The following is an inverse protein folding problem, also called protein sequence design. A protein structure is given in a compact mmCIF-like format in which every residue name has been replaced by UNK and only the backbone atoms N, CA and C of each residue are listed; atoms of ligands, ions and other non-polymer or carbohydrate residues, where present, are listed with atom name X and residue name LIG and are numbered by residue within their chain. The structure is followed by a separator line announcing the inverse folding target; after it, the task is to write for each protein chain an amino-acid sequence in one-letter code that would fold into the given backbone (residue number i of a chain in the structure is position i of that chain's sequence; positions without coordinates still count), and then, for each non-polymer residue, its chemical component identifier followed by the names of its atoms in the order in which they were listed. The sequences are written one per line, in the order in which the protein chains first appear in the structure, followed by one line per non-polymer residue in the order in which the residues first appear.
data_IF_050906773558
#
_entry.id   IF_050906773558
#
_cell.length_a   1.000
_cell.length_b   1.000
_cell.length_c   1.000
_cell.angle_alpha   90.00
_cell.angle_beta   90.00
_cell.angle_gamma   90.00
#
_symmetry.space_group_name_H-M   'P 1'
#
loop_
_entity.id
_entity.type
_entity.pdbx_description
1 polymer ?
#
# COMPACT_ATOMS: atom_id res chain seq x y z
N UNK A 1 -6.16 -12.69 13.77
CA UNK A 1 -5.79 -13.24 14.49
C UNK A 1 -4.64 -11.96 15.20
N UNK A 2 -4.85 -11.64 16.61
CA UNK A 2 -4.59 -10.22 17.30
C UNK A 2 -2.71 -10.71 18.15
N UNK A 3 -1.71 -10.56 17.11
CA UNK A 3 -0.45 -10.55 17.81
C UNK A 3 0.15 -9.64 17.17
N UNK A 4 1.10 -8.55 17.91
CA UNK A 4 1.72 -7.52 18.25
C UNK A 4 1.53 -6.65 19.14
N UNK A 5 1.56 -7.03 20.39
CA UNK A 5 1.56 -5.61 21.44
C UNK A 5 2.28 -6.45 22.74
N UNK A 6 3.44 -6.47 22.65
CA UNK A 6 4.47 -7.28 23.84
C UNK A 6 5.42 -6.57 23.39
N UNK A 7 5.92 -4.79 23.83
CA UNK A 7 6.97 -4.69 23.74
C UNK A 7 6.64 -3.17 24.46
N UNK A 8 6.13 -3.41 26.06
CA UNK A 8 5.70 -2.45 26.92
C UNK A 8 5.79 -2.45 27.96
N UNK A 9 6.73 -3.86 28.58
CA UNK A 9 7.10 -3.75 30.34
C UNK A 9 8.37 -4.37 30.38
N UNK A 10 9.41 -3.44 29.96
CA UNK A 10 10.51 -4.68 30.58
C UNK A 10 11.44 -3.43 31.02
N UNK A 11 11.46 -2.22 30.91
CA UNK A 11 12.43 -1.22 30.96
C UNK A 11 12.30 -0.19 32.72
N UNK A 12 11.15 -0.34 33.51
CA UNK A 12 10.83 0.53 34.47
C UNK A 12 11.62 -0.44 35.65
N UNK A 13 12.48 -0.99 35.77
CA UNK A 13 12.91 -2.32 36.79
C UNK A 13 14.29 -1.93 36.87
N UNK A 14 15.05 -0.34 37.02
CA UNK A 14 16.50 -0.65 36.70
C UNK A 14 16.67 0.91 37.63
N UNK A 15 15.83 1.71 38.07
CA UNK A 15 15.95 2.81 38.60
C UNK A 15 16.03 2.37 40.09
N UNK A 16 15.69 1.43 40.78
CA UNK A 16 16.13 1.23 42.34
C UNK A 16 17.88 0.53 43.11
N UNK A 17 18.68 0.57 42.36
CA UNK A 17 19.68 0.36 42.92
C UNK A 17 20.53 1.32 43.15
N UNK A 18 20.28 2.53 43.85
CA UNK A 18 21.14 3.84 44.49
C UNK A 18 20.39 4.30 45.70
N UNK A 19 19.78 3.32 46.47
CA UNK A 19 19.38 4.43 47.86
C UNK A 19 21.11 4.72 48.95
N UNK A 20 20.84 5.92 48.72
CA UNK A 20 21.64 6.56 50.18
C UNK A 20 23.35 6.90 49.85
N UNK A 21 23.18 8.10 48.60
CA UNK A 21 24.10 9.30 48.60
C UNK A 21 23.97 10.65 48.70
N UNK A 22 22.84 11.25 47.81
CA UNK A 22 22.76 12.49 48.13
C UNK A 22 21.55 13.15 49.33
N UNK A 23 21.04 11.88 50.05
CA UNK A 23 19.64 12.07 51.21
C UNK A 23 18.67 12.42 50.67
N UNK A 24 17.95 13.36 51.39
CA UNK A 24 16.70 13.95 50.76
C UNK A 24 16.59 14.52 49.69
N UNK A 25 17.79 14.84 49.04
CA UNK A 25 17.73 15.91 48.03
C UNK A 25 17.96 15.10 46.56
N UNK A 26 17.11 15.93 45.71
CA UNK A 26 17.54 15.52 44.14
C UNK A 26 19.29 15.55 43.94
N UNK A 27 19.35 14.81 42.82
CA UNK A 27 20.72 14.45 42.51
C UNK A 27 20.94 16.15 41.94
N UNK A 28 20.45 16.83 41.23
CA UNK A 28 20.59 18.06 40.44
C UNK A 28 20.38 19.31 41.47
N UNK A 29 19.96 19.15 42.64
CA UNK A 29 20.09 20.03 43.70
C UNK A 29 21.44 19.80 44.61
N UNK A 30 21.90 18.54 44.96
CA UNK A 30 22.61 17.80 45.47
C UNK A 30 24.24 18.69 44.52
N UNK A 31 23.40 18.09 43.17
CA UNK A 31 25.65 18.45 42.42
C UNK A 31 25.69 20.16 42.11
N UNK A 32 24.03 20.98 42.41
CA UNK A 32 24.01 22.43 42.31
C UNK A 32 24.55 23.06 43.48
N UNK A 33 24.59 22.04 44.90
CA UNK A 33 24.72 22.68 45.77
C UNK A 33 26.60 23.48 45.97
N UNK A 34 27.33 23.00 45.20
CA UNK A 34 28.62 23.06 45.56
C UNK A 34 29.67 22.45 44.23
N UNK A 35 30.57 23.48 43.99
CA UNK A 35 31.26 23.25 42.80
C UNK A 35 31.82 22.14 42.45
N UNK A 36 32.91 22.20 43.98
CA UNK A 36 33.49 20.95 44.19
C UNK A 36 33.34 19.17 43.63
N UNK A 37 32.18 19.11 43.99
CA UNK A 37 30.70 18.11 44.01
C UNK A 37 31.02 17.86 42.30
N UNK A 38 30.85 18.64 41.86
CA UNK A 38 30.84 18.30 40.33
C UNK A 38 31.60 17.18 39.13
N UNK A 39 32.78 17.13 40.07
CA UNK A 39 33.34 15.70 39.51
C UNK A 39 33.20 14.85 40.24
N UNK A 40 32.12 14.52 40.96
CA UNK A 40 31.45 13.28 41.48
C UNK A 40 31.40 12.42 40.85
N UNK A 41 30.94 11.20 40.82
CA UNK A 41 30.65 10.38 39.83
C UNK A 41 29.06 10.45 39.37
N UNK A 42 28.86 10.77 40.67
CA UNK A 42 27.31 11.36 40.92
C UNK A 42 26.62 12.47 39.43
N UNK A 43 27.67 13.27 40.01
CA UNK A 43 26.88 14.30 39.09
C UNK A 43 27.39 14.23 37.15
N UNK A 44 29.02 13.47 37.47
CA UNK A 44 28.79 13.06 35.88
C UNK A 44 28.03 11.64 35.19
N UNK A 45 27.28 11.38 36.07
CA UNK A 45 26.47 10.68 35.64
C UNK A 45 24.78 10.62 34.89
N UNK A 46 24.69 11.55 36.26
CA UNK A 46 23.52 12.71 35.84
C UNK A 46 23.61 13.30 34.95
N UNK A 47 24.47 14.12 34.12
CA UNK A 47 24.81 15.07 33.42
C UNK A 47 24.60 14.09 32.21
N UNK A 48 25.35 12.48 31.71
CA UNK A 48 25.44 11.91 30.72
C UNK A 48 24.38 11.79 30.44
N UNK A 49 23.18 11.24 31.43
CA UNK A 49 21.87 10.48 32.11
C UNK A 49 20.88 11.53 30.55
N UNK A 50 21.55 12.82 31.56
CA UNK A 50 20.23 14.06 30.49
C UNK A 50 20.88 14.19 29.49
N UNK A 51 21.85 13.99 28.51
CA UNK A 51 22.45 14.10 27.41
C UNK A 51 21.87 12.89 26.60
N UNK A 52 21.37 11.67 27.26
CA UNK A 52 21.17 10.63 26.54
C UNK A 52 19.83 11.10 26.61
N UNK A 53 18.72 11.34 27.53
CA UNK A 53 17.62 11.35 27.66
C UNK A 53 17.08 12.60 26.30
N UNK A 54 17.76 13.62 26.02
CA UNK A 54 18.08 14.77 25.00
C UNK A 54 18.37 13.99 23.60
N UNK A 55 19.04 13.41 23.47
CA UNK A 55 19.21 12.80 22.31
C UNK A 55 18.62 11.94 21.63
N UNK A 56 17.86 10.96 22.65
CA UNK A 56 16.86 10.01 22.71
C UNK A 56 15.68 10.65 21.91
N UNK A 57 15.23 11.88 23.17
CA UNK A 57 13.87 12.63 22.90
C UNK A 57 14.19 13.20 21.09
N UNK A 58 15.17 13.77 21.20
CA UNK A 58 15.32 14.17 19.22
C UNK A 58 15.47 12.92 18.42
N UNK A 59 15.90 11.93 18.50
CA UNK A 59 15.88 11.09 17.45
C UNK A 59 14.25 10.47 17.55
N UNK A 60 13.97 10.36 18.76
CA UNK A 60 12.22 9.58 18.62
C UNK A 60 11.09 10.79 17.96
N UNK A 61 11.61 12.13 18.35
CA UNK A 61 11.15 13.14 17.45
C UNK A 61 10.89 13.51 16.06
N UNK A 62 12.82 12.90 15.45
CA UNK A 62 13.21 12.73 14.05
C UNK A 62 12.02 11.07 13.59
N UNK A 63 11.88 10.41 13.70
CA UNK A 63 11.61 9.26 13.91
C UNK A 63 9.83 9.20 13.63
N UNK A 64 8.92 10.27 14.47
CA UNK A 64 7.47 10.22 14.30
C UNK A 64 7.57 10.67 13.29
N UNK A 65 8.24 12.24 13.00
CA UNK A 65 7.73 12.75 12.04
C UNK A 65 8.10 12.14 10.50
N UNK A 66 9.08 10.91 10.53
CA UNK A 66 9.19 10.88 9.38
C UNK A 66 8.27 9.17 9.11
N UNK A 67 7.60 8.97 10.69
CA UNK A 67 6.22 7.93 10.56
C UNK A 67 5.19 8.69 10.12
N UNK A 68 5.33 9.83 10.65
CA UNK A 68 3.40 11.04 10.06
C UNK A 68 3.83 11.09 8.47
N UNK A 69 4.83 11.84 8.17
CA UNK A 69 4.73 11.06 6.95
C UNK A 69 4.61 10.43 5.69
N UNK A 70 5.59 9.54 6.19
CA UNK A 70 5.13 7.93 5.54
C UNK A 70 3.59 7.94 5.60
N UNK A 71 3.12 7.77 6.78
CA UNK A 71 1.44 7.47 6.95
C UNK A 71 0.39 8.53 5.81
N UNK A 72 1.22 9.90 6.34
CA UNK A 72 -0.06 10.53 5.28
C UNK A 72 0.06 10.22 3.72
N UNK A 73 1.29 10.09 3.15
CA UNK A 73 1.88 9.16 1.90
C UNK A 73 0.81 8.23 1.87
N UNK A 74 0.93 7.30 2.52
CA UNK A 74 0.31 6.46 2.31
C UNK A 74 -1.23 6.59 2.35
N UNK A 75 -1.90 7.09 2.89
CA UNK A 75 -3.04 7.46 3.10
C UNK A 75 -3.58 8.32 1.73
N UNK A 76 -2.51 8.79 1.51
CA UNK A 76 -2.70 9.85 -0.31
C UNK A 76 -3.05 8.56 -1.37
N UNK A 77 -1.94 7.45 -0.51
CA UNK A 77 -2.26 6.45 -2.11
C UNK A 77 -3.04 5.08 -1.85
N UNK A 78 -3.82 5.23 -0.56
CA UNK A 78 -4.93 4.49 -0.43
C UNK A 78 -5.93 5.19 -0.66
N UNK A 79 -6.18 6.67 -0.91
CA UNK A 79 -7.38 7.37 -1.32
C UNK A 79 -7.50 7.25 -2.67
N UNK A 80 -6.80 6.22 -3.41
CA UNK A 80 -6.71 6.27 -4.81
C UNK A 80 -7.40 4.70 -4.82
N UNK A 81 -8.73 4.71 -4.91
CA UNK A 81 -9.36 3.29 -5.51
C UNK A 81 -9.03 2.88 -7.43
N UNK A 82 -8.30 2.07 -7.12
CA UNK A 82 -8.27 1.35 -8.21
C UNK A 82 -9.22 0.71 -9.00
N UNK A 83 -9.98 0.85 -10.23
CA UNK A 83 -11.44 -0.13 -10.77
C UNK A 83 -10.90 -0.26 -11.71
N UNK A 84 -10.58 -1.98 -11.94
CA UNK A 84 -10.19 -2.45 -13.49
C UNK A 84 -11.30 -3.68 -14.39
N UNK A 85 -12.08 -2.63 -15.48
CA UNK A 85 -12.65 -3.83 -15.81
C UNK A 85 -12.36 -4.58 -17.18
N UNK A 86 -12.94 -5.60 -17.76
CA UNK A 86 -12.32 -6.52 -19.02
C UNK A 86 -13.21 -6.32 -19.85
N UNK A 87 -12.74 -5.61 -21.58
CA UNK A 87 -13.63 -5.39 -22.25
C UNK A 87 -13.56 -6.66 -23.13
N UNK A 88 -14.18 -7.42 -23.74
CA UNK A 88 -14.64 -8.48 -24.32
C UNK A 88 -14.82 -7.48 -25.94
N UNK A 89 -14.23 -7.93 -27.11
CA UNK A 89 -14.08 -7.14 -28.64
C UNK A 89 -14.02 -7.84 -29.12
N UNK A 90 -14.79 -7.82 -30.69
CA UNK A 90 -14.82 -9.52 -31.58
C UNK A 90 -14.55 -8.78 -32.91
N UNK A 91 -13.96 -9.38 -33.71
CA UNK A 91 -13.97 -9.20 -34.83
C UNK A 91 -12.84 -7.61 -34.86
N UNK A 92 -12.40 -7.23 -34.23
CA UNK A 92 -11.43 -6.28 -34.37
C UNK A 92 -9.92 -6.45 -34.98
N UNK A 93 -9.40 -5.27 -35.36
CA UNK A 93 -8.15 -5.25 -35.31
C UNK A 93 -6.79 -4.14 -34.08
N UNK A 94 -7.98 -3.70 -33.25
CA UNK A 94 -7.60 -2.80 -32.17
C UNK A 94 -8.49 -2.92 -30.94
N UNK A 95 -7.89 -3.16 -29.99
CA UNK A 95 -8.78 -3.08 -28.36
C UNK A 95 -8.52 -1.46 -27.90
N UNK A 96 -9.50 -1.47 -27.12
CA UNK A 96 -9.59 0.34 -26.57
C UNK A 96 -10.46 0.27 -25.74
N UNK A 97 -10.07 1.50 -24.84
CA UNK A 97 -11.04 1.57 -23.28
C UNK A 97 -11.99 2.55 -23.99
N UNK A 98 -13.07 2.41 -22.45
CA UNK A 98 -14.19 3.31 -22.40
C UNK A 98 -13.14 5.01 -22.27
N UNK A 99 -13.80 5.68 -21.99
CA UNK A 99 -13.28 7.05 -22.15
C UNK A 99 -13.11 7.22 -20.37
N UNK A 100 -11.72 7.35 -20.03
CA UNK A 100 -11.44 7.61 -17.99
C UNK A 100 -10.97 6.15 -17.56
N UNK A 101 -11.14 5.56 -18.43
CA UNK A 101 -9.96 4.62 -18.60
C UNK A 101 -8.93 4.22 -19.17
N UNK A 102 -7.71 3.63 -18.54
CA UNK A 102 -6.33 3.41 -19.14
C UNK A 102 -6.37 2.12 -19.62
N UNK A 103 -5.94 1.57 -20.45
CA UNK A 103 -5.68 0.24 -21.53
C UNK A 103 -4.29 -0.38 -20.42
N UNK A 104 -4.43 -1.51 -19.64
CA UNK A 104 -3.22 -1.67 -19.14
C UNK A 104 -2.75 -3.08 -19.52
N UNK A 105 -3.45 -3.95 -20.04
CA UNK A 105 -3.07 -5.30 -21.04
C UNK A 105 -4.29 -5.66 -22.32
N UNK A 106 -4.01 -6.35 -23.16
CA UNK A 106 -4.63 -6.96 -24.33
C UNK A 106 -3.95 -8.24 -24.12
N UNK A 107 -5.10 -9.11 -24.49
CA UNK A 107 -5.10 -10.50 -24.70
C UNK A 107 -5.99 -11.55 -25.67
N UNK A 108 -5.60 -11.90 -27.05
CA UNK A 108 -6.63 -12.40 -27.60
C UNK A 108 -6.85 -13.55 -27.15
N UNK A 109 -8.07 -14.04 -27.01
CA UNK A 109 -8.75 -15.34 -26.67
C UNK A 109 -9.35 -16.26 -27.28
N UNK A 110 -9.47 -15.37 -28.19
CA UNK A 110 -10.06 -16.47 -29.68
C UNK A 110 -9.45 -16.23 -31.09
N UNK A 111 -9.06 -17.88 -31.70
CA UNK A 111 -7.93 -17.50 -32.71
C UNK A 111 -8.74 -19.19 -33.56
N UNK A 112 -8.36 -19.22 -34.82
CA UNK A 112 -8.78 -19.86 -35.21
C UNK A 112 -8.07 -20.16 -36.53
N UNK A 113 -7.69 -21.53 -37.06
CA UNK A 113 -6.34 -21.59 -38.32
C UNK A 113 -7.26 -21.30 -39.51
N UNK A 114 -8.27 -21.41 -39.45
CA UNK A 114 -9.12 -21.04 -40.36
C UNK A 114 -9.72 -19.50 -40.82
N UNK A 115 -9.69 -18.68 -39.78
CA UNK A 115 -9.45 -16.92 -39.90
C UNK A 115 -8.35 -16.48 -39.53
N UNK A 116 -7.63 -17.01 -40.20
CA UNK A 116 -6.10 -16.06 -39.66
C UNK A 116 -5.16 -15.75 -38.55
N UNK A 117 -4.86 -17.75 -37.80
CA UNK A 117 -4.15 -17.98 -36.99
C UNK A 117 -4.35 -16.55 -35.63
N UNK A 118 -3.36 -16.99 -34.89
CA UNK A 118 -2.75 -15.86 -33.72
C UNK A 118 -2.41 -14.99 -34.24
N UNK A 119 -3.00 -13.12 -34.38
CA UNK A 119 -2.89 -11.70 -34.47
C UNK A 119 -1.26 -11.83 -33.68
N UNK A 120 -0.62 -10.96 -33.88
CA UNK A 120 1.07 -10.54 -33.40
C UNK A 120 0.45 -8.66 -33.15
N UNK A 121 0.40 -8.79 -31.89
CA UNK A 121 0.09 -7.28 -31.69
C UNK A 121 1.38 -6.74 -31.76
N UNK A 122 1.11 -5.45 -32.50
CA UNK A 122 2.16 -4.77 -33.47
C UNK A 122 2.21 -3.10 -32.00
N UNK A 123 1.43 -2.71 -31.29
CA UNK A 123 1.37 -1.67 -30.07
C UNK A 123 0.76 -1.75 -29.21
N UNK A 124 1.03 -1.16 -28.07
CA UNK A 124 0.12 -1.11 -27.14
C UNK A 124 0.89 0.12 -26.48
N UNK A 125 -0.35 0.97 -26.09
CA UNK A 125 -0.05 2.67 -25.38
C UNK A 125 -1.55 2.68 -24.27
N UNK A 126 -1.72 4.04 -23.91
CA UNK A 126 -2.45 4.18 -22.05
C UNK A 126 -3.79 4.05 -23.27
N UNK A 127 -4.49 4.07 -24.42
CA UNK A 127 -6.06 3.75 -24.71
C UNK A 127 -6.36 2.92 -25.76
N UNK A 128 -5.53 2.35 -26.72
CA UNK A 128 -5.01 1.00 -27.37
C UNK A 128 -4.41 0.20 -27.89
N UNK A 129 -4.34 -1.06 -28.13
CA UNK A 129 -3.59 -1.90 -28.50
C UNK A 129 -3.76 -1.84 -29.88
N UNK A 130 -2.72 -2.54 -30.84
CA UNK A 130 -3.58 -2.87 -31.67
C UNK A 130 -2.88 -4.08 -32.65
N UNK A 131 -3.28 -4.92 -33.65
CA UNK A 131 -2.65 -6.00 -33.93
C UNK A 131 -2.42 -6.14 -35.78
N UNK A 132 -1.45 -6.67 -36.11
CA UNK A 132 -1.34 -6.79 -37.42
C UNK A 132 -2.55 -7.49 -38.48
N UNK A 133 -3.60 -8.28 -37.97
CA UNK A 133 -4.52 -8.45 -38.68
C UNK A 133 -5.73 -8.21 -37.58
N UNK A 134 -6.81 -8.59 -38.31
CA UNK A 134 -8.04 -8.69 -37.68
C UNK A 134 -8.27 -9.94 -36.15
N UNK A 135 -8.75 -9.52 -34.83
CA UNK A 135 -8.48 -10.59 -34.07
C UNK A 135 -10.09 -11.46 -34.02
N UNK A 136 -10.20 -12.48 -33.91
CA UNK A 136 -11.61 -12.57 -33.56
C UNK A 136 -12.56 -12.13 -32.30
N UNK A 137 -11.62 -12.65 -30.91
CA UNK A 137 -11.83 -12.06 -29.66
C UNK A 137 -10.97 -11.67 -29.45
N UNK A 138 -10.92 -10.66 -28.49
CA UNK A 138 -9.80 -9.74 -28.24
C UNK A 138 -10.25 -9.76 -26.48
N UNK A 139 -9.38 -9.29 -25.20
CA UNK A 139 -9.72 -9.04 -23.86
C UNK A 139 -8.98 -8.08 -23.38
N UNK A 140 -9.31 -6.70 -23.62
CA UNK A 140 -8.82 -5.31 -22.96
C UNK A 140 -9.08 -5.39 -21.85
N UNK A 141 -8.14 -5.25 -21.14
CA UNK A 141 -8.00 -4.83 -19.58
C UNK A 141 -7.94 -3.47 -19.18
N UNK A 142 -8.76 -3.00 -18.79
CA UNK A 142 -8.80 -1.06 -18.45
C UNK A 142 -8.98 -0.81 -16.98
N UNK A 143 -8.19 0.45 -16.67
CA UNK A 143 -8.42 0.34 -14.98
C UNK A 143 -8.23 2.31 -15.01
N UNK A 144 -9.37 2.26 -13.99
CA UNK A 144 -9.52 4.30 -14.18
C UNK A 144 -8.83 3.70 -12.61
N UNK A 145 -8.41 5.25 -12.01
CA UNK A 145 -7.93 5.57 -10.65
C UNK A 145 -8.53 6.94 -10.36
N UNK A 146 -8.93 7.03 -8.83
CA UNK A 146 -9.88 8.46 -8.82
C UNK A 146 -10.84 7.80 -7.45
N UNK A 147 -11.24 8.49 -6.66
CA UNK A 147 -12.22 8.86 -5.60
C UNK A 147 -13.63 8.31 -6.23
N UNK A 148 -14.02 8.41 -7.58
CA UNK A 148 -15.46 7.73 -7.79
C UNK A 148 -14.77 7.55 -9.30
N UNK A 149 -14.40 6.25 -9.56
CA UNK A 149 -14.06 6.18 -10.90
C UNK A 149 -15.57 5.82 -12.02
N UNK A 150 -15.64 6.22 -13.20
CA UNK A 150 -16.30 6.31 -14.30
C UNK A 150 -17.60 5.19 -13.73
N UNK A 151 -18.61 4.92 -14.19
CA UNK A 151 -19.03 3.49 -14.00
C UNK A 151 -18.88 2.67 -15.19
N UNK A 152 -18.25 1.72 -14.99
CA UNK A 152 -18.17 0.86 -15.72
C UNK A 152 -18.75 0.24 -16.91
N UNK A 153 -19.58 0.52 -18.28
CA UNK A 153 -20.04 0.09 -19.39
C UNK A 153 -19.50 -1.72 -19.33
N UNK A 154 -19.78 -2.34 -18.71
CA UNK A 154 -19.42 -3.91 -18.84
C UNK A 154 -19.94 -4.18 -19.92
N UNK A 155 -19.46 -4.08 -21.11
CA UNK A 155 -20.23 -4.41 -22.62
C UNK A 155 -19.78 -6.08 -22.03
N UNK A 156 -21.20 -6.62 -21.52
CA UNK A 156 -22.02 -8.02 -21.94
C UNK A 156 -22.39 -7.88 -22.95
N UNK A 157 -22.06 -7.99 -24.30
CA UNK A 157 -22.48 -8.48 -25.17
C UNK A 157 -23.44 -9.92 -25.26
N UNK A 158 -24.67 -10.07 -25.29
CA UNK A 158 -25.44 -10.68 -24.39
C UNK A 158 -25.41 -12.54 -24.62
N UNK A 159 -25.00 -12.76 -23.13
CA UNK A 159 -25.41 -14.65 -24.01
C UNK A 159 -26.21 -14.73 -24.62
N UNK A 160 -26.07 -15.55 -25.36
CA UNK A 160 -26.79 -15.97 -25.68
C UNK A 160 -28.21 -16.91 -24.84
N UNK A 161 -29.56 -16.84 -24.56
CA UNK A 161 -30.84 -16.93 -24.03
C UNK A 161 -30.42 -18.38 -23.78
N UNK A 162 -30.36 -18.79 -22.55
CA UNK A 162 -30.24 -20.10 -21.57
C UNK A 162 -31.14 -20.21 -22.66
N UNK A 163 -31.17 -21.88 -22.98
CA UNK A 163 -31.76 -22.55 -23.82
C UNK A 163 -32.12 -23.85 -22.28
N UNK A 164 -33.76 -23.45 -22.32
CA UNK A 164 -34.33 -24.32 -21.07
C UNK A 164 -34.18 -25.36 -21.40
N UNK A 165 -33.82 -26.99 -20.67
CA UNK A 165 -33.47 -27.90 -21.36
C UNK A 165 -35.20 -28.50 -21.55
N UNK A 166 -35.13 -29.07 -22.66
CA UNK A 166 -36.39 -29.92 -23.14
C UNK A 166 -36.84 -30.63 -21.97
N UNK A 167 -38.54 -30.48 -21.68
CA UNK A 167 -39.12 -31.11 -20.58
C UNK A 167 -38.72 -32.92 -20.92
N UNK A 168 -38.82 -33.30 -20.20
CA UNK A 168 -38.49 -34.92 -19.57
C UNK A 168 -39.57 -35.46 -20.02
N UNK A 169 -39.54 -36.36 -21.07
CA UNK A 169 -40.58 -37.22 -21.27
C UNK A 169 -41.83 -38.17 -20.45
N UNK A 170 -42.39 -37.64 -19.74
CA UNK A 170 -43.36 -38.22 -18.24
C UNK A 170 -43.72 -39.84 -19.54
N UNK A 171 -43.53 -41.31 -18.90
CA UNK A 171 -43.82 -42.06 -19.45
C UNK A 171 -45.01 -42.51 -18.83
#
# INVERSE_FOLDING_TARGET
MRIAFIVAAGVLALAAAGCDRTGDQSIADWCAADANRAHTDICKQHADTEQVRTSLGQRIAETLGIANHAQTTADQAMARNVVCVTRTLRRVQAGTCDPGYTLTSCTQTHYTTRAGGLAIMRSINDTECRYNSRVLELQARCCAMGPNPPPATMVREQQPPQQTPPPTPVS
#
